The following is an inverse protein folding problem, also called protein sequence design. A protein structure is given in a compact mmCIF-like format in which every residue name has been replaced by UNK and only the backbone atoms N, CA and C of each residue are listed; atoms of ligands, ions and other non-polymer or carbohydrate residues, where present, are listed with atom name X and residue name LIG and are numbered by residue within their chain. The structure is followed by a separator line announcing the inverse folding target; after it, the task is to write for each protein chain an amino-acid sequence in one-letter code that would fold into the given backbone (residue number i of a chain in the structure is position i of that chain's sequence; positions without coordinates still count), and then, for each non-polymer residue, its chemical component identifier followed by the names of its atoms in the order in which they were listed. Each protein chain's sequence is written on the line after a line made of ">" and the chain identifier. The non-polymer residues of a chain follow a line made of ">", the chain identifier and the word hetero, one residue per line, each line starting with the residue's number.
data_IF_169570654031
#
_entry.id   IF_169570654031
#
_cell.length_a   1.000
_cell.length_b   1.000
_cell.length_c   1.000
_cell.angle_alpha   90.00
_cell.angle_beta   90.00
_cell.angle_gamma   90.00
#
_symmetry.space_group_name_H-M   'P 1'
#
loop_
_entity.id
_entity.type
_entity.pdbx_description
1 polymer ?
#
# COMPACT_ATOMS: atom_id res chain seq x y z
N UNK A 1 35.87 -62.99 32.29
CA UNK A 1 37.45 -63.64 32.22
C UNK A 1 38.01 -62.50 30.95
N UNK A 2 38.78 -61.80 31.17
CA UNK A 2 38.94 -60.62 30.33
C UNK A 2 39.89 -61.17 29.35
N UNK A 3 40.65 -59.93 29.17
CA UNK A 3 41.69 -59.87 27.80
C UNK A 3 41.51 -60.16 26.65
N UNK A 4 41.44 -58.82 25.55
CA UNK A 4 42.38 -58.36 25.49
C UNK A 4 43.48 -58.52 23.87
N UNK A 5 43.33 -58.17 23.00
CA UNK A 5 44.29 -56.98 22.59
C UNK A 5 44.28 -55.91 21.20
N UNK A 6 44.76 -54.53 21.55
CA UNK A 6 44.40 -53.75 20.77
C UNK A 6 45.41 -53.45 19.86
N UNK A 7 45.12 -52.39 18.57
CA UNK A 7 46.31 -52.11 18.03
C UNK A 7 45.77 -50.77 17.77
N UNK A 8 46.59 -49.52 17.96
CA UNK A 8 46.36 -48.41 17.60
C UNK A 8 46.26 -47.29 16.61
N UNK A 9 45.61 -46.01 16.85
CA UNK A 9 46.07 -45.22 15.63
C UNK A 9 45.49 -44.05 15.65
N UNK A 10 45.71 -42.95 16.29
CA UNK A 10 44.60 -41.98 16.62
C UNK A 10 44.97 -40.54 16.02
N UNK A 11 43.62 -40.01 15.68
CA UNK A 11 43.92 -38.67 15.70
C UNK A 11 43.20 -37.72 14.60
N UNK A 12 41.65 -36.91 14.54
CA UNK A 12 41.43 -35.75 13.97
C UNK A 12 41.64 -35.30 12.78
N UNK A 13 40.27 -35.04 12.50
CA UNK A 13 40.14 -34.14 11.37
C UNK A 13 39.03 -33.59 11.55
N UNK A 14 38.48 -32.03 11.81
CA UNK A 14 37.15 -31.35 12.23
C UNK A 14 36.42 -31.26 11.44
N UNK A 15 34.82 -30.97 11.96
CA UNK A 15 33.75 -30.88 11.29
C UNK A 15 33.75 -29.22 10.47
N UNK A 16 33.70 -29.27 9.27
CA UNK A 16 33.46 -28.22 8.67
C UNK A 16 32.05 -28.55 8.22
N UNK A 17 31.27 -26.96 8.26
CA UNK A 17 29.89 -26.64 7.83
C UNK A 17 30.25 -26.48 6.40
N UNK A 18 29.26 -27.30 5.31
CA UNK A 18 28.98 -27.44 4.31
C UNK A 18 28.13 -26.33 3.69
N UNK A 19 28.61 -25.01 2.73
CA UNK A 19 27.93 -23.99 2.40
C UNK A 19 27.63 -24.51 1.08
N UNK A 20 26.21 -24.88 1.20
CA UNK A 20 25.43 -25.38 -0.29
C UNK A 20 24.99 -23.86 -1.12
N UNK A 21 25.94 -23.85 -1.83
CA UNK A 21 25.43 -22.74 -2.88
C UNK A 21 24.69 -23.60 -3.99
N UNK A 22 23.40 -23.16 -4.33
CA UNK A 22 22.70 -23.72 -5.44
C UNK A 22 23.18 -23.29 -6.54
N UNK A 23 23.82 -24.20 -7.67
CA UNK A 23 24.48 -23.82 -8.75
C UNK A 23 22.87 -23.55 -9.50
N UNK A 24 23.00 -22.36 -10.40
CA UNK A 24 22.05 -22.38 -11.29
C UNK A 24 22.14 -22.73 -12.87
N UNK A 25 21.32 -23.17 -13.39
CA UNK A 25 21.45 -23.89 -14.28
C UNK A 25 21.90 -23.01 -15.71
N UNK A 26 22.49 -23.66 -16.93
CA UNK A 26 23.35 -22.80 -17.83
C UNK A 26 21.88 -23.05 -19.20
N UNK A 27 22.49 -21.79 -20.37
CA UNK A 27 20.97 -21.64 -20.57
C UNK A 27 20.56 -22.39 -22.04
N UNK A 28 19.70 -23.12 -21.82
CA UNK A 28 18.62 -23.34 -23.24
C UNK A 28 18.66 -22.55 -24.50
N UNK A 29 18.95 -23.09 -25.78
CA UNK A 29 19.09 -21.99 -26.84
C UNK A 29 17.22 -21.75 -27.30
N UNK A 30 17.59 -20.33 -27.01
CA UNK A 30 15.54 -19.89 -27.37
C UNK A 30 15.58 -19.91 -28.94
N UNK A 31 14.37 -20.45 -29.47
CA UNK A 31 14.02 -20.78 -30.53
C UNK A 31 13.13 -19.07 -30.65
N UNK A 32 13.22 -18.30 -31.71
CA UNK A 32 12.50 -17.19 -30.98
C UNK A 32 10.96 -17.08 -31.37
N UNK A 33 9.95 -16.70 -29.79
CA UNK A 33 9.00 -16.49 -29.90
C UNK A 33 7.89 -16.17 -31.44
N UNK A 34 6.77 -16.30 -31.98
CA UNK A 34 5.70 -15.71 -32.10
C UNK A 34 5.52 -14.58 -31.40
N UNK A 35 5.09 -13.38 -31.89
CA UNK A 35 4.76 -12.37 -31.24
C UNK A 35 3.51 -12.45 -30.08
N UNK A 36 3.54 -12.59 -29.06
CA UNK A 36 3.04 -12.82 -28.41
C UNK A 36 2.04 -11.37 -28.03
N UNK A 37 0.59 -11.33 -28.04
CA UNK A 37 -0.29 -9.81 -27.76
C UNK A 37 0.57 -9.21 -26.91
N UNK A 38 -0.04 -8.02 -27.11
CA UNK A 38 1.14 -6.90 -25.87
C UNK A 38 0.42 -7.33 -24.85
N UNK A 39 1.54 -7.41 -24.19
CA UNK A 39 1.31 -8.17 -22.58
C UNK A 39 -0.10 -6.94 -21.99
N UNK A 40 0.08 -5.81 -22.53
CA UNK A 40 -1.18 -4.81 -21.68
C UNK A 40 -2.52 -4.69 -22.81
N UNK A 41 -2.49 -5.54 -23.30
CA UNK A 41 -3.99 -5.25 -24.24
C UNK A 41 -5.32 -5.56 -23.68
N UNK A 42 -4.97 -6.72 -22.89
CA UNK A 42 -6.05 -7.19 -21.88
C UNK A 42 -6.17 -7.15 -20.83
N UNK A 43 -5.65 -5.88 -19.88
CA UNK A 43 -5.64 -4.66 -18.70
C UNK A 43 -6.89 -4.29 -18.52
N UNK A 44 -8.14 -4.41 -18.09
CA UNK A 44 -9.42 -3.70 -17.97
C UNK A 44 -9.02 -2.35 -17.70
N UNK A 45 -9.39 -1.13 -17.82
CA UNK A 45 -9.37 0.19 -17.00
C UNK A 45 -8.40 0.76 -17.75
N UNK A 46 -7.56 0.61 -18.83
CA UNK A 46 -6.67 1.19 -19.34
C UNK A 46 -7.23 1.58 -20.64
N UNK A 47 -6.67 3.27 -20.37
CA UNK A 47 -6.11 4.22 -22.04
C UNK A 47 -5.31 3.48 -22.41
N UNK A 48 -5.63 3.41 -24.25
CA UNK A 48 -4.60 3.40 -24.93
C UNK A 48 -3.28 4.29 -24.69
N UNK A 49 -3.13 5.71 -24.30
CA UNK A 49 -2.02 6.04 -24.16
C UNK A 49 -0.96 5.11 -22.98
N UNK A 50 -1.91 5.02 -21.63
CA UNK A 50 -1.33 3.84 -20.53
C UNK A 50 -0.92 2.89 -21.06
N UNK A 51 -1.80 2.10 -21.70
CA UNK A 51 -1.25 1.04 -22.70
C UNK A 51 0.23 0.87 -23.35
N UNK A 52 0.64 2.25 -24.21
CA UNK A 52 1.62 1.75 -25.39
C UNK A 52 2.58 2.88 -23.79
N UNK A 53 2.40 3.19 -23.20
CA UNK A 53 3.61 3.74 -21.82
C UNK A 53 4.03 2.64 -21.47
N UNK A 54 2.97 1.59 -20.97
CA UNK A 54 3.18 0.37 -19.93
C UNK A 54 4.29 -0.87 -20.99
N UNK A 55 3.56 -0.67 -22.20
CA UNK A 55 4.30 -1.88 -23.39
C UNK A 55 6.11 -1.08 -23.61
N UNK A 56 6.23 0.21 -23.64
CA UNK A 56 7.55 0.84 -23.73
C UNK A 56 8.30 0.64 -22.20
N UNK A 57 7.51 0.48 -21.06
CA UNK A 57 8.12 0.23 -20.27
C UNK A 57 8.85 -1.45 -19.95
N UNK A 58 7.73 -1.91 -20.38
CA UNK A 58 8.11 -3.59 -20.51
C UNK A 58 9.08 -4.04 -21.47
N UNK A 59 8.85 -3.07 -22.82
CA UNK A 59 10.38 -3.39 -23.99
C UNK A 59 11.77 -2.94 -23.14
N UNK A 60 11.42 -2.15 -22.67
CA UNK A 60 13.27 -1.40 -21.90
C UNK A 60 13.75 -1.67 -20.52
N UNK A 61 12.37 -2.68 -19.92
CA UNK A 61 12.52 -2.61 -18.52
C UNK A 61 13.06 -1.48 -17.44
N UNK A 62 12.63 -1.71 -16.02
CA UNK A 62 12.91 -0.89 -15.00
C UNK A 62 13.96 -1.20 -14.39
N UNK A 63 15.03 -0.10 -14.33
CA UNK A 63 16.28 0.11 -13.98
C UNK A 63 15.98 0.40 -12.07
N UNK A 64 16.91 -0.87 -11.59
CA UNK A 64 16.84 -0.81 -10.05
C UNK A 64 17.76 -0.50 -9.64
N UNK A 65 18.35 0.09 -8.43
CA UNK A 65 19.80 0.09 -8.10
C UNK A 65 19.74 0.14 -6.38
N UNK A 66 20.06 -0.93 -5.93
CA UNK A 66 20.32 -1.53 -4.43
C UNK A 66 21.09 0.10 -3.59
N UNK A 67 19.90 0.80 -2.70
CA UNK A 67 20.04 1.94 -2.45
C UNK A 67 21.34 2.13 -1.24
N UNK A 68 21.00 0.25 -0.49
CA UNK A 68 22.30 0.39 0.68
C UNK A 68 23.42 -0.22 0.52
N UNK A 69 23.70 -0.34 -0.75
CA UNK A 69 25.14 -0.69 -1.55
C UNK A 69 25.85 0.56 -1.74
N UNK A 70 25.56 1.80 -1.75
CA UNK A 70 26.16 3.03 -2.41
C UNK A 70 26.34 2.81 -3.71
N UNK A 71 27.81 3.63 -4.25
CA UNK A 71 27.91 3.79 -5.34
C UNK A 71 28.18 2.33 -6.86
N UNK A 72 28.58 1.27 -5.34
CA UNK A 72 28.92 0.00 -5.85
C UNK A 72 27.89 -1.12 -5.87
N UNK A 73 26.33 -0.54 -6.11
CA UNK A 73 25.60 -1.40 -6.69
C UNK A 73 25.62 -1.60 -7.94
N UNK A 74 25.65 -3.75 -7.84
CA UNK A 74 25.46 -3.82 -9.35
C UNK A 74 23.48 -3.47 -9.68
N UNK A 75 23.48 -2.83 -10.25
CA UNK A 75 22.22 -2.26 -11.17
C UNK A 75 21.22 -3.50 -11.65
N UNK A 76 20.20 -3.46 -11.48
CA UNK A 76 19.51 -4.76 -12.00
C UNK A 76 18.15 -4.63 -12.73
N UNK A 77 18.37 -4.62 -14.14
CA UNK A 77 16.92 -4.52 -14.70
C UNK A 77 15.64 -5.37 -14.52
N UNK A 78 14.44 -4.78 -14.59
CA UNK A 78 13.45 -5.65 -14.01
C UNK A 78 12.66 -5.55 -15.74
N UNK A 79 11.56 -6.45 -16.09
CA UNK A 79 10.69 -6.18 -16.70
C UNK A 79 9.74 -6.67 -15.99
N UNK A 80 8.49 -5.51 -17.05
CA UNK A 80 7.56 -5.66 -15.89
C UNK A 80 5.93 -5.86 -16.52
N UNK A 81 5.18 -7.10 -16.41
CA UNK A 81 4.08 -7.38 -16.70
C UNK A 81 3.04 -7.43 -15.72
N UNK A 82 1.98 -7.48 -16.07
CA UNK A 82 0.83 -7.46 -15.04
C UNK A 82 0.30 -9.00 -14.96
N UNK A 83 0.58 -9.17 -13.26
CA UNK A 83 0.07 -10.45 -12.70
C UNK A 83 -0.96 -11.02 -12.39
N UNK A 84 -2.29 -10.36 -12.70
CA UNK A 84 -3.39 -10.80 -13.11
C UNK A 84 -4.49 -9.57 -12.47
N UNK A 85 -6.07 -9.81 -12.21
CA UNK A 85 -6.66 -8.81 -11.77
C UNK A 85 -6.86 -9.39 -10.31
N UNK A 86 -7.55 -8.30 -9.68
CA UNK A 86 -7.12 -8.80 -7.65
C UNK A 86 -8.68 -8.32 -7.80
N UNK A 87 -9.74 -8.33 -6.66
CA UNK A 87 -11.14 -8.55 -6.46
C UNK A 87 -10.84 -7.40 -5.42
N UNK A 88 -11.65 -6.43 -5.56
CA UNK A 88 -12.22 -5.23 -4.86
C UNK A 88 -12.68 -5.21 -3.36
N UNK A 89 -12.38 -6.10 -3.03
CA UNK A 89 -12.70 -6.59 -1.35
C UNK A 89 -11.94 -6.01 -0.49
N UNK A 90 -10.90 -5.22 -0.43
CA UNK A 90 -10.27 -4.37 0.44
C UNK A 90 -8.49 -5.05 0.73
N UNK A 91 -8.48 -5.97 0.29
CA UNK A 91 -7.35 -7.10 0.42
C UNK A 91 -6.71 -7.46 -0.77
N UNK A 92 -6.81 -6.19 -1.27
CA UNK A 92 -5.91 -6.21 -2.85
C UNK A 92 -4.47 -5.75 -2.69
N UNK A 93 -4.16 -4.88 -1.76
CA UNK A 93 -2.65 -4.97 -1.57
C UNK A 93 -1.93 -5.60 -0.93
N UNK A 94 -2.53 -6.76 -0.17
CA UNK A 94 -1.84 -8.24 0.21
C UNK A 94 -1.92 -8.98 -0.72
N UNK A 95 -3.15 -9.51 -1.31
CA UNK A 95 -3.40 -10.39 -2.46
C UNK A 95 -2.35 -10.14 -3.73
N UNK A 96 -2.02 -9.29 -3.97
CA UNK A 96 -1.32 -8.08 -5.22
C UNK A 96 0.08 -8.36 -4.33
N UNK A 97 0.30 -8.29 -3.45
CA UNK A 97 1.85 -8.02 -2.80
C UNK A 97 2.26 -9.92 -2.52
N UNK A 98 1.30 -10.42 -2.09
CA UNK A 98 1.57 -11.96 -2.54
C UNK A 98 2.28 -12.48 -3.91
N UNK A 99 1.45 -12.04 -4.56
CA UNK A 99 1.73 -12.60 -6.19
C UNK A 99 2.89 -12.32 -6.92
N UNK A 100 2.99 -10.94 -6.53
CA UNK A 100 4.37 -10.29 -6.89
C UNK A 100 5.59 -10.86 -5.99
N UNK A 101 5.29 -11.74 -5.17
CA UNK A 101 6.40 -12.05 -4.41
C UNK A 101 6.50 -13.39 -4.45
N UNK A 102 5.65 -13.77 -5.59
CA UNK A 102 5.76 -15.34 -5.71
C UNK A 102 4.98 -16.14 -4.83
N UNK A 103 3.86 -15.99 -4.03
CA UNK A 103 2.85 -16.89 -3.56
C UNK A 103 3.35 -17.75 -2.48
N UNK A 104 4.36 -17.56 -1.50
CA UNK A 104 5.04 -18.44 -0.34
C UNK A 104 4.31 -17.94 0.62
N UNK A 105 4.10 -16.54 0.86
CA UNK A 105 3.23 -16.22 2.52
C UNK A 105 1.69 -15.91 2.05
N UNK A 106 0.83 -16.11 2.68
CA UNK A 106 -1.01 -15.99 2.42
C UNK A 106 -0.82 -14.24 2.58
N UNK A 107 -2.10 -14.07 2.25
CA UNK A 107 -2.29 -12.76 1.88
C UNK A 107 -2.90 -12.38 3.20
N UNK A 108 -3.69 -13.16 3.90
CA UNK A 108 -4.11 -12.99 5.48
C UNK A 108 -2.36 -12.83 6.68
N UNK A 109 -1.61 -13.60 6.17
CA UNK A 109 -0.33 -13.84 7.35
C UNK A 109 0.26 -12.40 6.47
N UNK A 110 0.53 -11.96 5.03
CA UNK A 110 0.98 -10.65 4.95
C UNK A 110 0.74 -9.56 5.55
N UNK A 111 -0.96 -9.47 5.80
CA UNK A 111 -1.92 -8.29 6.51
C UNK A 111 -1.08 -8.37 7.87
N UNK A 112 -1.09 -9.94 8.81
CA UNK A 112 -1.07 -9.69 9.98
C UNK A 112 0.76 -9.24 10.20
N UNK A 113 1.31 -9.96 9.70
CA UNK A 113 2.71 -9.38 9.79
C UNK A 113 3.24 -7.49 9.61
N UNK A 114 2.24 -7.53 8.64
CA UNK A 114 2.24 -5.84 8.35
C UNK A 114 1.75 -4.81 8.91
N UNK A 115 1.01 -5.56 10.08
CA UNK A 115 -0.27 -4.99 11.33
C UNK A 115 1.09 -5.07 12.50
N UNK A 116 1.77 -5.96 12.56
CA UNK A 116 2.50 -6.35 13.86
C UNK A 116 3.93 -5.31 13.22
N UNK A 117 4.57 -5.57 12.59
CA UNK A 117 5.45 -4.86 12.36
C UNK A 117 5.03 -3.01 12.62
N UNK A 118 4.46 -2.67 11.64
CA UNK A 118 4.04 -1.43 12.38
C UNK A 118 3.66 -1.02 13.55
N UNK A 119 3.05 -2.36 14.54
CA UNK A 119 2.91 -1.77 16.01
C UNK A 119 4.36 -2.02 16.92
N UNK A 120 5.13 -2.61 16.14
CA UNK A 120 6.57 -2.90 16.86
C UNK A 120 7.19 -1.67 16.96
N UNK A 121 7.19 -0.85 15.31
CA UNK A 121 7.81 0.12 15.62
C UNK A 121 7.21 1.43 16.09
N UNK A 122 5.97 1.30 15.98
CA UNK A 122 4.89 2.43 16.60
C UNK A 122 5.11 2.34 18.33
N UNK A 123 5.30 1.25 18.91
CA UNK A 123 5.93 1.15 20.13
C UNK A 123 7.29 1.56 20.63
N UNK A 124 8.32 1.80 19.58
CA UNK A 124 9.33 1.73 19.85
C UNK A 124 9.76 3.32 20.04
N UNK A 125 8.85 4.52 19.05
CA UNK A 125 9.00 5.85 19.16
C UNK A 125 9.02 6.75 20.01
N UNK A 126 9.34 7.61 20.48
CA UNK A 126 10.06 8.36 21.44
C UNK A 126 8.87 9.28 21.58
N UNK A 127 7.58 9.34 20.95
CA UNK A 127 6.91 10.18 20.90
C UNK A 127 6.48 11.41 20.13
N UNK A 128 7.58 12.05 19.46
CA UNK A 128 7.48 13.20 18.41
C UNK A 128 6.92 11.69 17.48
N UNK A 129 7.57 11.08 16.40
CA UNK A 129 7.10 10.23 15.50
C UNK A 129 5.89 9.54 15.94
N UNK A 130 5.47 9.22 17.14
CA UNK A 130 4.01 8.61 17.28
C UNK A 130 3.38 10.05 17.16
N UNK A 131 3.04 11.32 17.67
CA UNK A 131 1.93 12.01 17.17
C UNK A 131 2.27 12.25 15.81
N UNK A 132 3.08 12.37 15.30
CA UNK A 132 2.68 12.52 13.55
C UNK A 132 2.22 11.59 12.90
N UNK A 133 2.53 10.23 13.30
CA UNK A 133 1.44 9.09 13.01
C UNK A 133 0.41 9.20 13.52
N UNK A 134 -0.31 9.42 14.69
CA UNK A 134 -1.54 9.47 14.76
C UNK A 134 -1.98 10.88 13.97
N UNK A 135 -1.56 11.77 14.23
CA UNK A 135 -2.15 12.58 13.02
C UNK A 135 -1.86 12.67 11.48
N UNK A 136 -1.48 11.57 11.17
CA UNK A 136 -1.57 11.44 9.92
C UNK A 136 -3.19 10.06 9.29
N UNK A 137 -2.77 9.55 10.96
CA UNK A 137 -4.01 8.31 10.64
C UNK A 137 -5.50 9.43 10.85
N UNK A 138 -5.30 10.79 11.78
CA UNK A 138 -6.32 11.05 11.83
C UNK A 138 -7.19 11.74 10.81
N UNK A 139 -6.20 12.75 10.02
CA UNK A 139 -6.32 12.87 8.56
C UNK A 139 -7.06 12.39 7.81
N UNK A 140 -6.77 11.01 7.84
CA UNK A 140 -7.11 9.63 6.79
C UNK A 140 -8.60 9.12 7.45
N UNK A 141 -8.41 9.15 8.28
CA UNK A 141 -9.32 8.05 9.02
C UNK A 141 -10.52 8.61 9.94
N UNK A 142 -10.60 10.06 10.15
CA UNK A 142 -10.93 11.07 11.23
C UNK A 142 -11.02 12.27 10.82
N UNK A 143 -11.05 12.57 9.60
CA UNK A 143 -11.03 14.08 9.15
C UNK A 143 -11.38 15.23 9.91
N UNK A 144 -11.52 16.32 9.51
CA UNK A 144 -12.24 17.44 10.26
C UNK A 144 -13.32 18.20 9.26
N UNK A 145 -14.35 17.66 9.62
CA UNK A 145 -15.54 17.26 8.35
C UNK A 145 -15.81 19.54 8.09
N UNK A 146 -15.45 20.02 9.05
CA UNK A 146 -15.24 21.48 8.93
C UNK A 146 -13.98 22.27 7.72
N UNK A 147 -13.54 21.36 7.39
CA UNK A 147 -12.13 22.05 6.16
C UNK A 147 -11.92 20.68 5.25
N UNK A 148 -11.32 21.03 4.75
CA UNK A 148 -10.57 20.15 3.80
C UNK A 148 -11.23 19.14 2.26
N UNK A 149 -12.50 20.47 1.90
CA UNK A 149 -13.56 20.43 0.79
C UNK A 149 -13.02 20.62 -0.46
N UNK A 150 -11.59 21.09 -0.71
CA UNK A 150 -11.26 21.44 -1.40
C UNK A 150 -10.14 20.60 -2.47
N UNK A 151 -10.12 19.33 -2.05
CA UNK A 151 -9.08 18.43 -2.95
C UNK A 151 -10.44 17.23 -3.60
N UNK A 152 -11.40 16.66 -2.42
CA UNK A 152 -12.12 15.67 -2.79
C UNK A 152 -13.64 15.85 -1.91
N UNK A 153 -15.04 16.02 -2.77
CA UNK A 153 -16.04 16.54 -2.44
C UNK A 153 -17.23 15.43 -1.86
N UNK A 154 -16.33 14.13 -1.22
CA UNK A 154 -16.63 12.95 -0.71
C UNK A 154 -15.59 13.15 0.69
N UNK A 155 -15.87 13.13 1.94
CA UNK A 155 -14.92 13.14 3.23
C UNK A 155 -15.06 11.43 3.97
N UNK A 156 -14.75 10.35 4.41
CA UNK A 156 -14.82 9.56 5.17
C UNK A 156 -14.36 9.55 6.70
N UNK A 157 -14.88 8.84 7.24
CA UNK A 157 -14.86 8.72 8.81
C UNK A 157 -15.31 6.84 8.93
N UNK A 158 -13.98 6.64 9.47
CA UNK A 158 -14.00 5.19 9.80
C UNK A 158 -14.03 4.71 11.40
N UNK A 159 -14.77 4.37 11.36
CA UNK A 159 -15.31 3.40 13.11
C UNK A 159 -15.64 2.21 12.68
N UNK A 160 -15.21 1.31 14.38
CA UNK A 160 -14.91 0.03 14.44
C UNK A 160 -15.79 -0.68 14.96
N UNK A 161 -16.84 -1.32 14.75
CA UNK A 161 -18.06 -1.73 15.44
C UNK A 161 -17.08 -3.10 15.88
N UNK A 162 -17.44 -3.57 17.15
CA UNK A 162 -17.21 -5.06 18.02
C UNK A 162 -18.48 -5.96 17.29
N UNK A 163 -17.71 -7.00 16.94
CA UNK A 163 -18.99 -7.83 15.88
C UNK A 163 -20.03 -7.98 17.09
N UNK A 164 -19.36 -8.50 18.19
CA UNK A 164 -20.58 -9.07 19.54
C UNK A 164 -21.37 -7.85 19.75
N UNK A 165 -21.34 -6.33 19.63
CA UNK A 165 -22.18 -5.17 20.19
C UNK A 165 -23.14 -4.90 18.76
N UNK A 166 -23.06 -5.31 17.73
CA UNK A 166 -23.80 -5.54 16.52
C UNK A 166 -25.03 -5.48 16.68
N UNK A 167 -25.88 -6.38 17.54
CA UNK A 167 -27.00 -6.38 17.97
C UNK A 167 -28.16 -5.18 18.62
N UNK A 168 -26.62 -4.72 19.80
CA UNK A 168 -27.28 -3.51 20.80
C UNK A 168 -26.82 -2.18 19.88
N UNK A 169 -25.93 -2.24 18.73
CA UNK A 169 -25.91 -1.26 18.03
C UNK A 169 -27.33 -1.20 17.49
N UNK A 170 -27.82 -2.08 16.43
CA UNK A 170 -29.15 -2.30 15.72
C UNK A 170 -30.24 -1.92 16.08
N UNK A 171 -30.10 -2.54 17.25
CA UNK A 171 -31.40 -1.48 18.43
C UNK A 171 -31.41 -0.52 18.71
N UNK A 172 -30.50 -0.05 19.11
CA UNK A 172 -30.23 1.52 19.60
C UNK A 172 -30.56 2.35 18.53
N UNK A 173 -30.08 1.90 17.27
CA UNK A 173 -30.76 2.72 15.91
C UNK A 173 -31.83 2.66 15.60
N UNK A 174 -32.65 1.46 15.79
CA UNK A 174 -34.09 1.30 15.70
C UNK A 174 -35.14 2.03 16.65
N UNK A 175 -34.32 2.14 17.93
CA UNK A 175 -34.79 3.29 19.43
C UNK A 175 -35.25 4.47 18.66
N UNK A 176 -33.82 4.90 17.95
CA UNK A 176 -34.37 6.63 17.43
C UNK A 176 -35.11 6.70 16.22
N UNK A 177 -35.08 5.50 15.55
CA UNK A 177 -36.14 5.58 14.63
C UNK A 177 -37.17 5.29 14.53
N UNK A 178 -37.51 4.42 15.66
CA UNK A 178 -39.14 4.36 16.56
C UNK A 178 -39.34 6.03 17.16
N UNK A 179 -38.28 6.96 17.37
CA UNK A 179 -38.41 7.94 17.86
C UNK A 179 -38.88 9.04 16.76
N UNK A 180 -38.35 8.77 15.70
CA UNK A 180 -39.18 9.46 14.84
C UNK A 180 -37.93 10.47 13.82
N UNK A 181 -36.50 9.78 14.15
CA UNK A 181 -35.46 9.98 13.50
C UNK A 181 -35.15 9.34 12.27
N UNK A 182 -34.29 10.13 11.13
CA UNK A 182 -34.25 9.39 10.08
C UNK A 182 -33.47 8.45 10.26
N UNK A 183 -32.92 7.22 9.84
CA UNK A 183 -32.33 6.10 9.58
C UNK A 183 -30.86 6.37 9.83
N UNK A 184 -30.21 7.24 8.57
CA UNK A 184 -28.78 7.39 8.58
C UNK A 184 -28.15 8.34 9.81
N UNK A 185 -29.39 9.59 9.92
CA UNK A 185 -28.89 10.35 11.26
C UNK A 185 -28.77 9.47 12.71
N UNK A 186 -29.87 8.55 12.93
CA UNK A 186 -29.75 7.48 14.15
C UNK A 186 -28.43 6.62 13.87
N UNK A 187 -27.79 5.93 13.09
CA UNK A 187 -27.03 5.13 12.68
C UNK A 187 -25.58 6.01 12.86
N UNK A 188 -25.47 7.17 12.61
CA UNK A 188 -24.62 8.29 12.43
C UNK A 188 -24.36 8.45 14.31
N UNK A 189 -25.28 8.59 14.96
CA UNK A 189 -25.25 9.40 16.32
C UNK A 189 -24.79 8.29 17.26
N UNK A 190 -25.29 6.64 17.18
CA UNK A 190 -25.24 5.65 17.20
C UNK A 190 -23.81 5.29 17.43
N UNK A 191 -23.25 5.18 16.20
CA UNK A 191 -21.94 4.42 16.13
C UNK A 191 -21.01 5.89 16.40
N UNK A 192 -20.85 7.00 16.12
CA UNK A 192 -20.20 8.00 16.31
C UNK A 192 -19.80 8.05 18.18
N UNK A 193 -20.67 7.29 19.20
CA UNK A 193 -21.09 7.60 20.63
C UNK A 193 -20.58 6.28 20.79
N UNK A 194 -20.38 5.22 19.74
CA UNK A 194 -20.33 4.07 20.65
C UNK A 194 -19.51 3.01 19.75
N UNK A 195 -18.80 3.11 18.74
CA UNK A 195 -17.89 2.92 17.86
C UNK A 195 -16.48 3.30 18.20
N UNK A 196 -15.58 2.41 18.00
CA UNK A 196 -14.11 2.99 18.20
C UNK A 196 -13.60 3.97 17.16
N UNK A 197 -12.99 5.35 16.95
CA UNK A 197 -13.11 5.70 15.82
C UNK A 197 -11.34 5.54 15.42
N UNK A 198 -11.03 5.06 13.95
CA UNK A 198 -9.25 5.03 13.64
C UNK A 198 -9.08 6.31 13.88
N UNK A 199 -8.57 6.86 15.26
CA UNK A 199 -7.54 8.02 15.14
C UNK A 199 -6.06 8.01 15.67
N UNK A 200 -5.56 6.55 15.84
CA UNK A 200 -4.01 6.97 16.67
C UNK A 200 -3.73 5.47 15.94
N UNK A 201 -2.64 5.43 15.91
CA UNK A 201 -1.54 3.65 15.30
C UNK A 201 -2.31 2.67 16.08
N UNK A 202 -2.97 2.65 17.36
CA UNK A 202 -3.79 1.23 18.24
C UNK A 202 -4.76 1.51 17.67
N UNK A 203 -5.88 2.14 17.34
CA UNK A 203 -6.55 1.71 16.33
C UNK A 203 -6.83 1.55 15.57
N UNK A 204 -5.60 2.55 14.20
CA UNK A 204 -5.55 1.82 12.62
C UNK A 204 -4.93 0.11 12.30
N UNK A 205 -4.10 -0.34 14.10
CA UNK A 205 -3.97 -2.14 13.71
C UNK A 205 -5.07 -2.52 13.68
N UNK A 206 -5.69 -1.64 14.62
CA UNK A 206 -7.54 -2.78 14.89
C UNK A 206 -8.03 -2.62 13.73
N UNK A 207 -8.05 -1.87 12.52
CA UNK A 207 -8.43 -1.56 11.51
C UNK A 207 -7.86 -2.52 10.53
N UNK A 208 -6.52 -2.08 10.15
CA UNK A 208 -5.92 -3.04 9.07
C UNK A 208 -6.00 -4.17 9.49
N UNK A 209 -5.79 -4.88 10.66
CA UNK A 209 -6.39 -5.70 10.85
C UNK A 209 -7.39 -7.00 10.40
N UNK A 210 -8.59 -6.06 10.04
CA UNK A 210 -9.88 -6.57 9.46
C UNK A 210 -9.15 -6.61 7.87
N UNK A 211 -9.75 -7.97 7.78
CA UNK A 211 -9.61 -9.02 6.74
C UNK A 211 -10.51 -9.52 5.67
N UNK A 212 -11.63 -9.38 6.00
CA UNK A 212 -13.43 -9.82 5.89
C UNK A 212 -13.76 -10.94 6.14
N UNK A 213 -13.43 -11.72 7.41
CA UNK A 213 -13.16 -12.63 7.81
C UNK A 213 -14.44 -12.99 8.77
N UNK A 214 -15.37 -14.02 8.97
CA UNK A 214 -16.11 -14.03 10.18
C UNK A 214 -15.41 -14.01 11.53
N UNK A 215 -13.81 -14.13 11.52
CA UNK A 215 -12.64 -14.20 12.59
C UNK A 215 -12.61 -12.84 13.20
N UNK A 216 -12.65 -12.03 12.23
CA UNK A 216 -12.09 -10.34 12.19
C UNK A 216 -13.50 -10.03 13.75
N UNK A 217 -12.65 -9.41 14.63
CA UNK A 217 -13.19 -8.77 16.04
C UNK A 217 -14.29 -7.62 15.75
N UNK A 218 -14.06 -6.88 14.76
CA UNK A 218 -14.33 -5.52 14.17
C UNK A 218 -14.87 -5.55 12.88
N UNK A 219 -16.45 -4.89 12.67
CA UNK A 219 -16.65 -4.61 11.49
C UNK A 219 -16.55 -2.93 10.80
N UNK A 220 -16.38 -2.73 9.73
CA UNK A 220 -16.08 -1.68 9.41
C UNK A 220 -17.35 -0.93 8.92
N UNK A 221 -17.84 0.61 9.76
CA UNK A 221 -18.20 1.43 9.34
C UNK A 221 -17.48 2.51 8.70
N UNK A 222 -18.31 2.99 7.64
CA UNK A 222 -17.88 3.96 7.40
C UNK A 222 -18.66 4.84 6.68
N UNK A 223 -18.46 6.18 7.85
CA UNK A 223 -19.44 7.65 6.86
C UNK A 223 -18.78 8.29 6.66
N UNK A 224 -19.80 8.55 4.98
CA UNK A 224 -19.29 9.21 4.16
C UNK A 224 -20.22 10.56 3.88
N UNK A 225 -18.89 11.92 3.90
CA UNK A 225 -20.17 13.35 3.81
C UNK A 225 -19.33 13.61 2.75
N UNK A 226 -20.21 14.70 2.52
CA UNK A 226 -20.05 15.96 1.73
C UNK A 226 -20.30 17.40 2.30
N UNK A 227 -19.85 17.92 1.81
CA UNK A 227 -19.90 19.81 2.68
C UNK A 227 -21.50 19.79 3.04
N UNK A 228 -22.33 19.56 2.39
CA UNK A 228 -24.04 19.35 3.01
C UNK A 228 -24.50 18.53 4.21
N UNK A 229 -23.35 17.73 4.74
CA UNK A 229 -23.59 16.50 5.88
C UNK A 229 -23.35 15.32 5.51
N UNK A 230 -23.89 14.07 6.62
CA UNK A 230 -23.99 13.07 5.74
C UNK A 230 -24.43 12.69 4.43
N UNK A 231 -23.94 11.92 4.16
CA UNK A 231 -24.45 11.43 2.25
C UNK A 231 -25.08 10.36 2.58
N UNK A 232 -24.16 8.50 2.99
CA UNK A 232 -24.48 7.69 3.54
C UNK A 232 -23.37 7.11 4.53
N UNK A 233 -23.91 6.05 4.82
CA UNK A 233 -23.47 4.92 6.31
C UNK A 233 -23.24 3.76 5.58
N UNK A 234 -22.33 3.25 5.30
CA UNK A 234 -22.00 2.06 4.30
C UNK A 234 -21.53 1.20 6.07
N UNK A 235 -22.51 0.02 5.78
CA UNK A 235 -22.15 -0.38 7.37
C UNK A 235 -21.61 -2.06 6.49
N UNK A 236 -20.51 -2.65 6.67
CA UNK A 236 -20.33 -4.16 6.48
C UNK A 236 -20.80 -5.07 7.19
N UNK A 237 -21.92 -5.22 6.87
CA UNK A 237 -22.81 -6.56 7.80
C UNK A 237 -22.41 -7.95 7.37
N UNK A 238 -22.19 -7.85 5.81
CA UNK A 238 -21.64 -9.15 5.65
C UNK A 238 -20.30 -9.71 5.58
N UNK A 239 -19.77 -8.58 6.62
CA UNK A 239 -18.24 -9.29 7.35
C UNK A 239 -17.55 -9.50 5.74
N UNK A 240 -17.55 -8.84 4.77
CA UNK A 240 -16.76 -8.98 3.50
C UNK A 240 -16.04 -8.01 2.86
N UNK A 241 -15.80 -6.57 3.64
CA UNK A 241 -14.86 -5.45 3.49
C UNK A 241 -14.07 -5.81 4.16
N UNK A 242 -12.89 -5.96 3.69
CA UNK A 242 -11.19 -5.85 4.39
C UNK A 242 -10.90 -4.53 4.64
N UNK A 243 -9.84 -3.88 5.36
CA UNK A 243 -9.86 -2.49 4.97
C UNK A 243 -8.93 -2.39 4.01
N UNK A 244 -8.57 -1.63 3.75
CA UNK A 244 -8.19 -1.11 2.78
C UNK A 244 -6.31 -0.72 2.76
N UNK A 245 -5.70 -0.92 2.16
CA UNK A 245 -4.27 -0.69 2.08
C UNK A 245 -4.22 1.23 1.45
N UNK A 246 -2.89 1.33 2.47
CA UNK A 246 -2.64 2.70 2.27
C UNK A 246 -1.07 2.91 2.07
N UNK A 247 -0.52 4.03 2.36
CA UNK A 247 0.87 4.03 2.49
C UNK A 247 1.49 3.71 3.76
N UNK A 248 0.32 4.14 5.09
CA UNK A 248 1.29 3.27 6.16
C UNK A 248 1.52 1.29 6.16
N UNK A 249 0.44 1.17 5.55
CA UNK A 249 0.77 -0.11 5.54
C UNK A 249 1.65 -0.77 4.46
N UNK A 250 1.68 -0.18 3.51
CA UNK A 250 2.71 -0.41 2.49
C UNK A 250 4.03 -0.57 3.26
N UNK A 251 4.39 0.98 3.91
CA UNK A 251 5.93 1.07 4.30
C UNK A 251 5.80 -0.12 5.63
N UNK A 252 4.83 -0.70 6.16
CA UNK A 252 5.23 -0.96 7.30
C UNK A 252 5.24 -2.99 6.56
N UNK A 253 4.98 -2.70 5.41
CA UNK A 253 5.05 -4.26 4.06
C UNK A 253 6.49 -4.13 3.74
N UNK A 254 7.06 -2.77 3.52
CA UNK A 254 8.25 -2.87 3.01
C UNK A 254 9.56 -3.22 3.97
N UNK A 255 9.12 -2.33 5.49
CA UNK A 255 10.22 -2.90 6.26
C UNK A 255 10.04 -4.20 6.82
N UNK A 256 8.54 -4.99 6.86
CA UNK A 256 8.78 -6.84 7.54
C UNK A 256 9.64 -7.21 6.31
N UNK A 257 9.57 -7.45 5.32
CA UNK A 257 9.96 -7.67 4.41
C UNK A 257 11.57 -7.43 3.48
N UNK A 258 11.99 -6.27 4.36
CA UNK A 258 13.62 -5.27 3.58
C UNK A 258 13.20 -5.49 2.31
N UNK A 259 11.98 -4.64 1.69
CA UNK A 259 12.18 -4.58 0.54
C UNK A 259 12.12 -3.42 0.22
N UNK A 260 12.23 -2.71 -1.19
CA UNK A 260 11.43 -1.49 -1.44
C UNK A 260 10.20 -2.02 -2.40
N UNK A 261 9.12 -1.56 -2.31
CA UNK A 261 7.71 -1.55 -2.52
C UNK A 261 7.68 -0.09 -3.74
N UNK A 262 7.51 -0.81 -5.03
CA UNK A 262 7.18 0.62 -6.03
C UNK A 262 5.50 0.55 -6.18
N UNK A 263 5.02 1.21 -5.99
CA UNK A 263 3.36 1.35 -6.43
C UNK A 263 3.53 2.16 -7.86
N UNK A 264 3.70 1.82 -8.93
CA UNK A 264 3.33 1.94 -10.13
C UNK A 264 1.87 2.48 -10.50
N UNK A 265 1.79 4.03 -10.70
CA UNK A 265 0.33 4.57 -11.14
C UNK A 265 -0.05 4.89 -12.01
N UNK A 266 -0.79 4.86 -12.77
CA UNK A 266 -0.95 4.73 -13.90
C UNK A 266 -2.66 5.66 -14.40
N UNK A 267 -2.44 7.11 -14.26
CA UNK A 267 -3.35 8.33 -14.38
C UNK A 267 -4.01 8.47 -15.51
N UNK A 268 -5.43 8.30 -15.83
CA UNK A 268 -6.11 9.02 -17.03
C UNK A 268 -5.99 9.97 -17.36
N UNK A 269 -6.33 10.37 -18.74
CA UNK A 269 -6.28 11.66 -19.14
C UNK A 269 -7.15 12.55 -18.50
N UNK A 270 -7.92 12.62 -17.66
CA UNK A 270 -8.49 13.39 -16.52
C UNK A 270 -7.47 13.98 -15.93
N UNK A 271 -6.28 13.62 -15.50
CA UNK A 271 -5.60 14.50 -14.77
C UNK A 271 -4.83 15.47 -15.90
N UNK A 272 -5.32 15.72 -17.16
CA UNK A 272 -4.44 16.32 -17.53
C UNK A 272 -2.87 16.13 -17.80
N UNK A 273 -2.51 14.74 -18.50
CA UNK A 273 -1.17 14.50 -18.44
C UNK A 273 -0.49 13.98 -19.95
N UNK A 274 0.54 14.39 -20.29
CA UNK A 274 0.87 13.77 -21.64
C UNK A 274 0.97 12.17 -21.21
N UNK A 275 1.29 12.23 -23.00
CA UNK A 275 1.82 10.59 -23.25
C UNK A 275 2.85 9.63 -22.29
N UNK A 276 4.19 11.16 -22.12
CA UNK A 276 5.28 10.69 -21.49
C UNK A 276 5.19 10.58 -19.52
N UNK A 277 4.14 11.49 -19.39
CA UNK A 277 4.11 11.48 -17.81
C UNK A 277 2.82 10.88 -17.26
N UNK A 278 2.09 9.82 -17.93
CA UNK A 278 0.68 9.12 -17.50
C UNK A 278 1.03 8.12 -16.63
N UNK A 279 2.10 7.62 -16.06
CA UNK A 279 2.79 6.44 -15.49
C UNK A 279 3.53 7.47 -14.69
N UNK A 280 3.83 7.08 -13.40
CA UNK A 280 4.77 7.14 -11.64
C UNK A 280 4.86 6.04 -11.60
N UNK A 281 6.16 6.32 -10.79
CA UNK A 281 6.96 5.10 -9.67
C UNK A 281 6.73 6.11 -8.71
N UNK A 282 5.76 5.15 -7.25
CA UNK A 282 5.61 6.09 -5.91
C UNK A 282 7.08 4.68 -5.37
N UNK A 283 8.18 5.27 -4.62
CA UNK A 283 8.82 4.64 -3.92
C UNK A 283 8.67 4.37 -2.35
N UNK A 284 8.73 3.02 -1.87
CA UNK A 284 8.43 3.06 -0.60
C UNK A 284 9.02 2.01 0.11
N UNK A 285 10.25 2.80 1.08
CA UNK A 285 11.34 2.69 1.15
C UNK A 285 11.03 1.66 2.70
N UNK A 286 11.75 0.69 2.71
CA UNK A 286 11.72 0.06 4.80
C UNK A 286 12.30 0.95 5.64
N UNK A 287 12.00 0.79 6.62
CA UNK A 287 12.78 1.03 7.51
C UNK A 287 13.96 0.60 8.07
N UNK A 288 15.17 0.70 7.90
CA UNK A 288 16.92 -0.25 7.95
C UNK A 288 16.84 -0.56 6.33
N UNK A 289 17.63 -2.11 6.66
CA UNK A 289 18.37 -2.39 5.01
C UNK A 289 18.07 -3.08 3.97
N UNK A 290 18.09 -2.51 2.65
CA UNK A 290 17.33 -3.09 1.55
C UNK A 290 18.31 -4.88 1.96
N UNK A 291 17.27 -6.04 1.82
CA UNK A 291 18.11 -7.13 1.60
C UNK A 291 17.45 -8.04 0.17
N UNK A 292 16.47 -7.72 -0.35
CA UNK A 292 15.89 -8.34 -1.24
C UNK A 292 15.48 -7.69 -2.85
N UNK A 293 15.33 -8.17 -3.74
CA UNK A 293 14.48 -7.27 -4.68
C UNK A 293 13.77 -6.45 -4.77
N UNK A 294 12.84 -5.54 -5.65
CA UNK A 294 11.98 -4.69 -5.35
C UNK A 294 10.63 -5.32 -5.37
N UNK A 295 9.60 -5.00 -4.87
CA UNK A 295 8.34 -5.53 -5.44
C UNK A 295 7.60 -4.64 -6.32
N UNK A 296 6.91 -4.83 -7.09
CA UNK A 296 6.03 -3.92 -7.73
C UNK A 296 4.65 -3.85 -7.89
N UNK A 297 3.76 -3.03 -7.38
CA UNK A 297 2.34 -3.45 -7.53
C UNK A 297 1.83 -2.27 -8.47
N UNK A 298 0.62 -2.26 -9.12
CA UNK A 298 0.17 -1.52 -10.01
C UNK A 298 -1.13 -0.87 -9.26
N UNK A 299 -1.31 0.41 -9.69
CA UNK A 299 -2.34 0.98 -9.36
C UNK A 299 -3.07 1.31 -10.33
N UNK A 300 -4.35 1.51 -11.01
CA UNK A 300 -5.00 1.94 -11.52
C UNK A 300 -5.91 3.34 -11.46
N UNK A 301 -6.12 4.15 -11.80
CA UNK A 301 -5.91 5.39 -11.54
C UNK A 301 -7.81 5.64 -10.69
N UNK A 302 -8.40 6.73 -9.61
CA UNK A 302 -9.24 6.68 -9.40
C UNK A 302 -10.36 6.57 -9.73
N UNK A 303 -10.55 6.34 -10.98
CA UNK A 303 -11.87 6.53 -11.69
C UNK A 303 -12.92 5.04 -11.89
N UNK A 304 -11.99 3.74 -11.34
CA UNK A 304 -12.97 2.63 -11.11
C UNK A 304 -13.03 2.28 -9.23
N UNK A 305 -12.82 3.28 -8.34
CA UNK A 305 -12.78 3.21 -7.05
C UNK A 305 -13.92 3.59 -6.39
N UNK A 306 -15.48 3.81 -6.71
CA UNK A 306 -16.56 4.51 -6.44
C UNK A 306 -16.51 4.66 -4.65
N UNK A 307 -15.99 4.30 -3.71
CA UNK A 307 -14.99 4.86 -2.34
C UNK A 307 -13.76 5.47 -2.06
N UNK A 308 -13.00 5.73 -2.68
CA UNK A 308 -11.76 6.50 -2.90
C UNK A 308 -10.62 5.76 -2.16
N UNK A 309 -10.95 4.29 -2.22
CA UNK A 309 -9.72 3.81 -1.76
C UNK A 309 -8.62 3.25 -2.66
N UNK A 310 -7.61 3.60 -2.80
CA UNK A 310 -6.58 2.47 -3.50
C UNK A 310 -6.70 0.99 -4.18
N UNK A 311 -6.59 0.37 -5.49
CA UNK A 311 -6.68 -0.31 -5.58
C UNK A 311 -5.52 -1.07 -6.01
N UNK A 312 -4.82 -2.34 -6.06
CA UNK A 312 -3.61 -2.57 -6.07
C UNK A 312 -4.29 -3.73 -6.57
N UNK A 313 -3.45 -3.85 -8.14
CA UNK A 313 -2.82 -5.34 -8.84
C UNK A 313 -1.26 -5.86 -8.50
N UNK A 314 -0.72 -7.08 -8.75
CA UNK A 314 0.00 -7.17 -8.63
C UNK A 314 0.59 -6.97 -10.12
N UNK A 315 2.26 -6.96 -10.31
CA UNK A 315 3.16 -6.73 -11.15
C UNK A 315 4.60 -7.57 -11.10
N UNK A 316 4.09 -8.63 -12.16
CA UNK A 316 5.69 -9.56 -11.95
C UNK A 316 6.73 -8.71 -12.79
N UNK A 317 8.14 -9.16 -11.73
CA UNK A 317 9.06 -8.52 -12.06
C UNK A 317 10.05 -9.46 -12.57
N UNK A 318 10.61 -9.90 -13.92
CA UNK A 318 11.23 -10.79 -14.40
C UNK A 318 12.64 -9.96 -14.11
N UNK A 319 13.80 -10.44 -13.93
CA UNK A 319 15.28 -9.71 -13.94
C UNK A 319 15.72 -10.22 -15.20
N UNK A 320 15.80 -8.80 -16.33
CA UNK A 320 16.49 -8.90 -17.72
C UNK A 320 17.65 -8.48 -17.35
N UNK A 321 18.80 -9.05 -18.51
CA UNK A 321 20.04 -8.31 -18.84
C UNK A 321 20.03 -6.78 -18.93
N UNK A 322 20.89 -6.50 -18.21
CA UNK A 322 20.52 -4.99 -18.64
C UNK A 322 21.39 -4.54 -19.67
N UNK A 323 20.84 -4.60 -20.98
CA UNK A 323 21.52 -4.03 -22.54
C UNK A 323 21.74 -2.59 -22.91
N UNK A 324 21.29 -1.82 -21.93
CA UNK A 324 21.51 -0.31 -22.05
C UNK A 324 21.03 0.54 -20.37
N UNK A 325 21.57 0.75 -19.65
CA UNK A 325 21.19 1.69 -18.59
C UNK A 325 20.07 2.93 -19.06
N UNK A 326 21.07 3.67 -20.08
CA UNK A 326 20.26 4.46 -20.93
C UNK A 326 19.10 4.78 -21.22
N UNK A 327 18.48 3.82 -21.72
CA UNK A 327 17.28 3.41 -22.55
C UNK A 327 15.94 2.60 -21.71
N UNK A 328 16.81 2.25 -20.01
CA UNK A 328 15.37 1.57 -19.09
C UNK A 328 14.55 3.10 -18.59
N UNK A 329 13.48 2.19 -17.87
CA UNK A 329 13.06 3.45 -17.21
C UNK A 329 13.37 3.39 -16.01
N UNK A 330 14.17 4.69 -15.34
CA UNK A 330 14.14 4.81 -14.00
C UNK A 330 13.51 4.84 -12.98
N UNK A 331 12.79 4.05 -12.08
CA UNK A 331 12.10 4.41 -11.13
C UNK A 331 13.02 5.61 -10.66
N UNK A 332 12.51 6.94 -10.97
CA UNK A 332 13.22 8.12 -10.38
C UNK A 332 12.02 8.25 -8.80
N UNK A 333 12.56 8.38 -7.89
CA UNK A 333 11.90 8.87 -6.77
C UNK A 333 11.20 10.19 -7.30
N UNK A 334 9.80 10.11 -7.46
CA UNK A 334 9.07 11.47 -7.60
C UNK A 334 9.07 11.56 -6.08
N UNK A 335 9.56 12.95 -5.48
CA UNK A 335 9.37 13.53 -4.22
C UNK A 335 7.60 13.46 -3.96
N UNK A 336 6.91 12.50 -4.14
CA UNK A 336 5.72 12.27 -2.84
C UNK A 336 6.08 11.57 -2.00
N UNK A 337 7.09 11.77 -1.37
CA UNK A 337 8.22 11.73 0.03
C UNK A 337 6.77 12.71 1.12
N UNK A 338 5.42 12.08 1.32
CA UNK A 338 4.50 12.82 2.22
C UNK A 338 5.42 12.41 3.81
N UNK A 339 6.44 11.55 4.09
CA UNK A 339 6.49 10.89 5.37
C UNK A 339 7.88 11.40 5.37
N UNK A 340 9.21 11.39 4.33
CA UNK A 340 9.88 11.50 4.50
C UNK A 340 11.03 13.00 4.47
N UNK A 341 10.43 14.30 4.05
CA UNK A 341 10.63 15.24 3.74
C UNK A 341 10.11 15.99 5.08
N UNK A 342 9.27 15.55 5.69
CA UNK A 342 8.50 16.39 6.79
C UNK A 342 8.83 16.49 8.15
N UNK A 343 9.40 14.68 8.67
CA UNK A 343 10.17 14.76 9.73
C UNK A 343 11.48 15.54 10.47
N UNK A 344 12.34 15.99 9.30
CA UNK A 344 13.57 16.53 8.96
C UNK A 344 12.94 17.86 9.01
N UNK A 345 11.62 18.56 8.77
CA UNK A 345 11.21 19.58 8.33
C UNK A 345 10.34 20.40 9.29
N UNK A 346 9.69 19.70 10.33
CA UNK A 346 8.47 19.98 11.28
C UNK A 346 9.45 20.59 12.76
N UNK A 347 10.52 21.03 12.67
CA UNK A 347 11.24 22.20 13.51
C UNK A 347 10.63 23.50 13.84
N UNK A 348 10.01 23.65 11.94
CA UNK A 348 9.70 25.26 11.74
C UNK A 348 8.36 25.30 11.59
N UNK A 349 7.25 24.88 11.73
CA UNK A 349 5.86 25.28 11.61
C UNK A 349 4.72 25.13 12.28
N UNK A 350 4.24 26.07 13.05
CA UNK A 350 2.97 25.84 13.47
C UNK A 350 1.73 24.80 13.39
N UNK A 351 2.05 24.08 14.23
CA UNK A 351 0.63 22.82 14.07
C UNK A 351 -0.54 23.61 13.17
N UNK A 352 -0.56 24.89 13.37
CA UNK A 352 -2.61 24.99 13.29
C UNK A 352 -2.76 25.38 11.84
N UNK A 353 -1.95 25.27 10.63
CA UNK A 353 -1.72 25.93 9.36
C UNK A 353 -1.71 25.25 8.33
N UNK A 354 -1.44 23.42 8.79
CA UNK A 354 -0.99 22.63 7.81
C UNK A 354 -2.57 22.20 7.03
N UNK A 355 -2.55 22.08 5.22
CA UNK A 355 -3.60 22.06 4.64
C UNK A 355 -2.99 21.08 3.35
N UNK A 356 -3.92 20.08 3.32
CA UNK A 356 -3.44 19.04 1.80
C UNK A 356 -3.20 19.21 1.15
N UNK A 357 -2.96 20.84 0.57
CA UNK A 357 -2.50 21.35 -0.88
C UNK A 357 -0.61 21.41 -0.46
N UNK A 358 -0.38 21.38 1.13
CA UNK A 358 0.96 21.38 1.61
C UNK A 358 2.25 20.34 0.86
N UNK A 359 1.24 19.15 0.45
CA UNK A 359 1.79 17.70 0.02
C UNK A 359 2.29 17.96 -1.62
N UNK A 360 2.02 19.05 -2.24
CA UNK A 360 2.55 18.81 -3.52
C UNK A 360 3.62 20.28 -3.77
N UNK A 361 4.59 19.92 -4.92
CA UNK A 361 5.69 21.22 -4.79
C UNK A 361 4.66 22.69 -5.52
N UNK A 362 5.75 23.67 -5.42
CA UNK A 362 4.89 25.18 -5.88
C UNK A 362 4.85 24.96 -7.16
N UNK A 363 5.60 24.30 -7.82
CA UNK A 363 5.01 24.66 -9.50
C UNK A 363 3.63 23.70 -10.04
N UNK A 364 2.92 23.61 -9.56
CA UNK A 364 1.72 23.10 -9.56
C UNK A 364 0.50 23.81 -8.78
N UNK A 365 0.89 24.77 -8.00
CA UNK A 365 -0.07 25.41 -6.95
C UNK A 365 -1.02 25.83 -8.30
N UNK A 366 -2.16 25.44 -9.14
CA UNK A 366 -3.23 26.41 -9.72
C UNK A 366 -3.71 27.42 -8.70
N UNK A 367 -3.48 28.86 -8.52
CA UNK A 367 -3.90 29.79 -7.65
C UNK A 367 -5.92 29.55 -8.11
N UNK A 368 -6.07 29.55 -6.68
CA UNK A 368 -7.12 29.38 -6.85
C UNK A 368 -8.32 31.07 -6.44
N UNK A 369 -7.65 31.50 -7.80
CA UNK A 369 -8.23 33.15 -7.97
C UNK A 369 -9.17 33.35 -9.22
N UNK A 370 -9.65 32.78 -10.18
CA UNK A 370 -9.89 32.88 -11.52
C UNK A 370 -11.24 32.10 -11.87
N UNK A 371 -11.90 31.71 -10.93
CA UNK A 371 -13.74 31.11 -11.15
C UNK A 371 -14.43 32.11 -10.50
N UNK A 372 -14.14 33.41 -10.92
CA UNK A 372 -15.50 34.40 -11.51
C UNK A 372 -15.59 35.04 -12.78
N UNK A 373 -16.73 34.95 -13.31
CA UNK A 373 -16.53 34.85 -14.75
C UNK A 373 -16.63 33.76 -15.44
N UNK A 374 -17.44 32.67 -15.57
CA UNK A 374 -17.97 32.42 -17.09
C UNK A 374 -19.37 31.69 -16.93
#
# INVERSE_FOLDING_TARGET
>A
MGKLLCDSGAVAEALTPSSASVGWSDPVHITAPTPDPEPWDGVRGLEDQQRRHLARIHARGVLWKNPSEGQAAESVGFSLEHGGEVEADGNCLFTAARTAMGGKVGARELRQRTVGRFLEDYGRDDGVGRRAIDAAIQHLYLPDLRAGWGVHVVQEVKLLAKKADRPVLDASIQELVDLGLQREVAAESIYKEQCMAVEDGESWGKYMSISGLPEDEYDIITLQYTEAGLLTVDENQDGHAAAFGDDIAIESLATEFKREVYVVQAHGSDAMVDEENCVFFLPHRPRGQICEPPIFLFMKGTGWCGAGGDHYEPLMATPIPLISQEKAAVAKPFLVGIWRSKVDGIQACEPDKLTYMDFFPPEHQLCAGDFQNI
#
